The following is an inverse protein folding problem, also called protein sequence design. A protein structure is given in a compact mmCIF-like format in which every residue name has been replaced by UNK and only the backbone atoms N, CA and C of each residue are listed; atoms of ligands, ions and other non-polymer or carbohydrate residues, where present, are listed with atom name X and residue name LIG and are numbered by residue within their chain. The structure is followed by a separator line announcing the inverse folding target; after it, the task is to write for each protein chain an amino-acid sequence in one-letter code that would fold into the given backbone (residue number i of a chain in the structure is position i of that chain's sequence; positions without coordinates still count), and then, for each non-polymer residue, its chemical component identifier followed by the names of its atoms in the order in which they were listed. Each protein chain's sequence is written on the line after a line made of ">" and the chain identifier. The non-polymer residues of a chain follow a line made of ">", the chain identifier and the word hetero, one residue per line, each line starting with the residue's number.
data_IF_143273164199
#
_entry.id   IF_143273164199
#
_cell.length_a   1.000
_cell.length_b   1.000
_cell.length_c   1.000
_cell.angle_alpha   90.00
_cell.angle_beta   90.00
_cell.angle_gamma   90.00
#
_symmetry.space_group_name_H-M   'P 1'
#
loop_
_entity.id
_entity.type
_entity.pdbx_description
1 polymer ?
#
# COMPACT_ATOMS: atom_id res chain seq x y z
N UNK A 1 14.11 -4.27 -1.18
CA UNK A 1 13.88 -3.26 -1.23
C UNK A 1 14.59 -2.13 -0.80
N UNK A 2 15.36 -1.29 -1.42
CA UNK A 2 15.82 0.06 -0.78
C UNK A 2 15.04 1.19 -0.48
N UNK A 3 14.63 1.27 1.16
CA UNK A 3 13.60 1.41 1.80
C UNK A 3 13.92 3.53 1.69
N UNK A 4 15.17 3.65 1.11
CA UNK A 4 15.43 5.24 1.26
C UNK A 4 16.34 5.73 0.10
N UNK A 5 16.77 6.22 -0.36
CA UNK A 5 17.79 6.65 -1.73
C UNK A 5 19.42 6.75 -0.57
N UNK A 6 20.23 5.73 -1.02
CA UNK A 6 21.34 5.92 -0.17
C UNK A 6 22.08 6.86 -0.94
N UNK A 7 21.87 7.11 -2.14
CA UNK A 7 23.21 7.63 -3.20
C UNK A 7 22.67 9.21 -3.54
N UNK A 8 21.80 9.64 -2.50
CA UNK A 8 21.06 11.07 -2.31
C UNK A 8 22.56 12.06 -2.01
N UNK A 9 22.22 13.01 -2.82
CA UNK A 9 23.09 14.66 -3.07
C UNK A 9 22.28 15.43 -2.20
N UNK A 10 23.34 16.07 -1.41
CA UNK A 10 23.21 17.47 -0.65
C UNK A 10 22.47 18.55 -1.57
N UNK A 11 20.96 18.73 -1.26
CA UNK A 11 20.41 19.80 -2.49
C UNK A 11 21.18 21.26 -2.23
N UNK A 12 22.03 21.34 -1.38
CA UNK A 12 22.90 22.49 -1.01
C UNK A 12 23.84 22.63 -1.74
N UNK A 13 24.99 21.76 -1.32
CA UNK A 13 26.47 21.98 -2.06
C UNK A 13 26.89 20.47 -2.80
N UNK A 14 26.09 19.70 -3.64
CA UNK A 14 26.09 18.45 -4.35
C UNK A 14 27.16 17.95 -3.87
N UNK A 15 27.26 17.56 -2.40
CA UNK A 15 28.17 16.44 -1.72
C UNK A 15 27.42 15.24 -1.73
N UNK A 16 27.77 14.04 -1.76
CA UNK A 16 27.26 12.68 -0.95
C UNK A 16 27.55 12.20 0.55
N UNK A 17 28.34 13.20 0.95
CA UNK A 17 28.85 12.71 2.71
C UNK A 17 27.28 13.47 3.26
N UNK A 18 26.82 11.76 3.75
CA UNK A 18 25.64 12.27 4.14
C UNK A 18 25.21 11.68 5.58
N UNK A 19 24.74 12.02 6.75
CA UNK A 19 24.51 11.46 7.73
C UNK A 19 22.97 10.95 7.91
N UNK A 20 22.15 10.14 7.99
CA UNK A 20 20.79 9.37 8.29
C UNK A 20 20.64 9.49 9.66
N UNK A 21 19.64 9.88 10.32
CA UNK A 21 19.11 9.80 11.51
C UNK A 21 17.46 9.64 11.04
N UNK A 22 16.96 8.73 12.10
CA UNK A 22 15.92 7.89 11.55
C UNK A 22 15.06 8.14 12.84
N UNK A 23 13.49 8.90 12.34
CA UNK A 23 12.91 8.88 13.52
C UNK A 23 11.43 8.33 12.97
N UNK A 24 11.35 7.36 14.41
CA UNK A 24 10.09 7.09 13.79
C UNK A 24 8.65 7.54 15.05
N UNK A 25 7.77 7.94 14.92
CA UNK A 25 6.79 8.56 15.13
C UNK A 25 7.65 9.57 16.43
N UNK A 26 8.25 10.44 15.42
CA UNK A 26 9.15 11.26 16.63
C UNK A 26 10.10 11.45 17.40
N UNK A 27 10.36 9.85 17.34
CA UNK A 27 11.63 9.37 18.52
C UNK A 27 12.77 9.13 17.83
N UNK A 28 13.71 9.39 18.20
CA UNK A 28 14.86 8.94 17.40
C UNK A 28 15.42 7.70 17.69
N UNK A 29 15.14 6.77 16.59
CA UNK A 29 15.71 5.62 16.39
C UNK A 29 17.16 5.09 16.12
N UNK A 30 17.91 4.33 17.07
CA UNK A 30 18.91 3.95 16.74
C UNK A 30 19.37 3.10 16.26
N UNK A 31 18.49 1.88 15.53
CA UNK A 31 18.63 1.11 14.65
C UNK A 31 17.76 1.40 13.29
N UNK A 32 18.56 0.90 12.33
CA UNK A 32 17.72 0.75 11.07
C UNK A 32 16.32 0.52 11.34
N UNK A 33 14.68 0.90 10.99
CA UNK A 33 13.60 0.08 11.12
C UNK A 33 13.84 -0.78 9.83
N UNK A 34 13.29 -2.06 10.04
CA UNK A 34 12.83 -2.86 9.16
C UNK A 34 11.45 -2.37 8.12
N UNK A 35 10.30 -1.63 9.04
CA UNK A 35 9.43 -1.37 8.51
C UNK A 35 9.16 0.47 8.71
N UNK A 36 9.03 1.05 8.24
CA UNK A 36 8.00 2.53 8.56
C UNK A 36 6.79 2.75 8.32
N UNK A 37 6.47 3.23 9.16
CA UNK A 37 5.12 3.88 9.11
C UNK A 37 4.96 5.43 8.28
N UNK A 38 3.68 6.03 8.39
CA UNK A 38 3.76 7.34 7.23
C UNK A 38 4.13 8.69 8.46
N UNK A 39 4.70 8.46 9.59
CA UNK A 39 4.57 9.32 10.46
C UNK A 39 5.82 9.51 10.83
N UNK A 40 6.96 8.23 10.00
CA UNK A 40 8.49 8.03 10.26
C UNK A 40 8.86 9.31 9.37
N UNK A 41 10.12 9.73 9.58
CA UNK A 41 10.95 11.06 8.97
C UNK A 41 12.87 10.11 9.01
N UNK A 42 13.33 10.65 7.76
CA UNK A 42 14.92 10.94 8.03
C UNK A 42 14.82 12.00 7.90
N UNK A 43 15.86 12.13 8.89
CA UNK A 43 16.49 13.42 8.63
C UNK A 43 18.10 12.93 8.06
N UNK A 44 18.65 13.85 7.19
CA UNK A 44 19.85 13.71 6.66
C UNK A 44 20.42 15.33 7.18
N UNK A 45 21.71 14.79 7.19
CA UNK A 45 23.06 16.06 7.69
C UNK A 45 23.49 15.65 6.42
N UNK A 46 24.33 17.12 5.86
CA UNK A 46 25.23 16.92 4.91
C UNK A 46 26.35 17.42 5.86
N UNK A 47 27.43 16.13 6.17
CA UNK A 47 29.04 16.31 6.40
C UNK A 47 29.77 17.64 6.40
N UNK A 48 29.17 18.04 5.06
CA UNK A 48 30.45 19.15 4.39
C UNK A 48 30.21 20.71 4.72
N UNK A 49 28.42 20.31 4.70
CA UNK A 49 27.87 22.10 4.99
C UNK A 49 27.29 22.13 5.91
N UNK A 50 26.79 21.15 6.51
CA UNK A 50 26.10 20.78 8.09
C UNK A 50 24.70 21.19 7.96
N UNK A 51 24.42 21.53 6.26
CA UNK A 51 22.71 21.14 6.24
C UNK A 51 21.89 20.17 6.13
N UNK A 52 20.88 20.28 6.92
CA UNK A 52 19.86 19.48 7.28
C UNK A 52 18.48 19.29 6.24
N UNK A 53 18.17 18.60 6.18
CA UNK A 53 16.79 18.32 5.41
C UNK A 53 15.89 17.26 6.26
N UNK A 54 14.62 16.68 5.41
CA UNK A 54 14.16 15.93 6.34
C UNK A 54 13.12 15.39 4.91
N UNK A 55 13.66 14.20 4.76
CA UNK A 55 13.12 13.19 3.71
C UNK A 55 11.76 11.97 4.16
N UNK A 56 10.51 12.03 3.72
CA UNK A 56 9.74 10.25 4.01
C UNK A 56 10.61 9.30 3.43
N UNK A 57 10.11 8.16 4.09
CA UNK A 57 10.40 7.13 3.58
C UNK A 57 9.64 6.85 2.36
N UNK A 58 10.72 6.24 1.15
CA UNK A 58 10.30 5.96 -0.60
C UNK A 58 8.87 4.88 -0.06
N UNK A 59 8.80 4.24 0.58
CA UNK A 59 7.94 2.96 1.28
C UNK A 59 6.68 3.89 1.97
N UNK A 60 7.17 5.25 2.60
CA UNK A 60 5.62 5.76 3.39
C UNK A 60 4.80 6.15 2.39
N UNK A 61 5.16 6.39 1.36
CA UNK A 61 3.68 6.92 0.45
C UNK A 61 2.82 5.28 -0.30
N UNK A 62 3.68 4.32 -0.58
CA UNK A 62 3.36 3.23 -0.97
C UNK A 62 2.38 2.16 -0.19
N UNK A 63 2.02 3.01 1.16
CA UNK A 63 1.38 2.68 2.19
C UNK A 63 0.08 3.12 1.99
N UNK A 64 -0.10 4.55 1.27
CA UNK A 64 -0.90 5.46 1.18
C UNK A 64 -2.07 5.14 0.91
N UNK A 65 -1.91 4.63 -0.75
CA UNK A 65 -3.14 4.17 -1.57
C UNK A 65 -3.92 2.84 -1.94
N UNK A 66 -3.34 2.14 -0.54
CA UNK A 66 -4.52 0.86 0.06
C UNK A 66 -5.61 1.08 1.24
N UNK A 67 -6.16 2.36 0.27
CA UNK A 67 -7.17 2.32 1.09
C UNK A 67 -8.47 1.46 1.49
N UNK A 68 -8.17 1.12 3.01
CA UNK A 68 -9.26 0.01 3.74
C UNK A 68 -10.11 0.57 3.71
N UNK A 69 -10.51 1.40 3.09
CA UNK A 69 -11.85 2.14 2.61
C UNK A 69 -12.76 1.43 1.59
N UNK A 70 -13.02 -0.20 1.61
CA UNK A 70 -14.45 -0.43 0.20
C UNK A 70 -15.48 -0.50 0.70
N UNK A 71 -15.85 0.07 0.45
CA UNK A 71 -17.80 -0.49 0.34
C UNK A 71 -18.59 -1.14 -0.46
N UNK A 72 -19.54 -1.49 0.30
CA UNK A 72 -20.35 -2.43 -0.86
C UNK A 72 -20.62 -2.00 -1.85
N UNK A 73 -20.48 -2.30 -3.27
CA UNK A 73 -20.90 -1.81 -4.55
C UNK A 73 -19.54 -0.96 -5.22
N UNK A 74 -18.44 -0.96 -4.54
CA UNK A 74 -17.61 -0.35 -5.28
C UNK A 74 -17.47 -0.94 -6.25
N UNK A 75 -16.17 -0.64 -7.12
CA UNK A 75 -15.91 -1.16 -8.54
C UNK A 75 -14.16 -1.57 -8.17
N UNK A 76 -14.15 -2.41 -8.32
CA UNK A 76 -12.25 -3.26 -7.51
C UNK A 76 -12.00 -3.95 -8.84
N UNK A 77 -10.35 -4.26 -9.11
CA UNK A 77 -9.64 -4.96 -9.86
C UNK A 77 -8.62 -5.51 -9.05
N UNK A 78 -8.59 -6.57 -9.27
CA UNK A 78 -7.54 -7.81 -8.46
C UNK A 78 -6.53 -7.06 -9.11
N UNK A 79 -5.07 -6.83 -8.56
CA UNK A 79 -4.24 -6.36 -8.74
C UNK A 79 -3.16 -7.57 -7.97
N UNK A 80 -3.29 -8.61 -7.53
CA UNK A 80 -2.81 -9.39 -7.09
C UNK A 80 -3.19 -11.09 -7.15
N UNK A 81 -2.41 -12.07 -7.30
CA UNK A 81 -3.09 -13.46 -7.36
C UNK A 81 -3.76 -14.49 -8.53
N UNK A 82 -4.81 -15.34 -8.09
CA UNK A 82 -4.85 -16.75 -9.19
C UNK A 82 -6.07 -15.22 -10.12
N UNK A 83 -6.60 -14.48 -9.98
CA UNK A 83 -7.67 -13.77 -10.73
C UNK A 83 -7.27 -12.45 -11.44
N UNK A 84 -5.63 -12.45 -11.36
CA UNK A 84 -4.88 -10.66 -11.44
C UNK A 84 -5.62 -9.63 -12.69
N UNK A 85 -6.23 -8.61 -12.66
CA UNK A 85 -6.50 -7.99 -14.06
C UNK A 85 -8.24 -8.31 -14.10
N UNK A 86 -8.49 -9.34 -13.39
CA UNK A 86 -10.22 -9.31 -13.34
C UNK A 86 -10.92 -8.53 -12.27
N UNK A 87 -12.24 -8.09 -12.63
CA UNK A 87 -13.01 -6.82 -12.16
C UNK A 87 -14.55 -7.44 -12.12
N UNK A 88 -14.95 -6.75 -10.88
CA UNK A 88 -15.46 -6.72 -10.33
C UNK A 88 -16.24 -5.99 -9.32
N UNK A 89 -17.49 -6.44 -8.85
CA UNK A 89 -17.93 -4.85 -7.70
C UNK A 89 -17.96 -5.80 -6.18
N UNK A 90 -17.42 -4.96 -5.35
CA UNK A 90 -17.45 -5.68 -3.82
C UNK A 90 -18.74 -5.94 -3.52
N UNK A 91 -19.70 -7.11 -2.65
CA UNK A 91 -20.82 -7.43 -2.25
C UNK A 91 -20.42 -7.66 -0.50
N UNK A 92 -20.13 -7.74 0.04
CA UNK A 92 -19.76 -7.90 1.31
C UNK A 92 -18.31 -7.43 2.00
N UNK A 93 -18.11 -6.64 2.92
CA UNK A 93 -17.09 -6.00 3.26
C UNK A 93 -16.01 -7.02 4.67
N UNK A 94 -14.92 -6.90 5.08
CA UNK A 94 -14.40 -7.35 5.97
C UNK A 94 -15.07 -7.21 7.48
N UNK A 95 -15.62 -8.35 8.27
CA UNK A 95 -16.15 -8.49 9.50
C UNK A 95 -14.62 -8.84 10.26
N UNK A 96 -14.88 -8.61 11.66
CA UNK A 96 -13.93 -9.08 12.72
C UNK A 96 -13.60 -10.38 12.70
N UNK A 97 -14.82 -10.94 12.41
CA UNK A 97 -14.72 -12.56 12.33
C UNK A 97 -14.09 -13.00 10.72
N UNK A 98 -14.37 -12.56 9.63
CA UNK A 98 -13.76 -12.49 8.15
C UNK A 98 -12.94 -11.41 7.91
N UNK A 99 -11.93 -11.73 7.75
CA UNK A 99 -10.52 -10.31 6.81
C UNK A 99 -10.97 -10.72 5.52
N UNK A 100 -12.43 -11.24 4.98
CA UNK A 100 -11.90 -11.40 3.32
C UNK A 100 -13.52 -10.45 2.64
N UNK A 101 -12.54 -9.95 1.53
CA UNK A 101 -13.92 -8.91 0.73
C UNK A 101 -14.82 -9.91 -0.17
N UNK A 102 -16.03 -10.15 -0.42
CA UNK A 102 -16.61 -10.84 -1.36
C UNK A 102 -16.37 -9.89 -2.74
N UNK A 103 -16.28 -10.44 -3.64
CA UNK A 103 -16.25 -9.69 -5.00
C UNK A 103 -16.74 -10.49 -6.11
N UNK A 104 -17.92 -9.73 -6.67
CA UNK A 104 -18.64 -10.51 -7.73
C UNK A 104 -17.94 -10.16 -8.87
N UNK A 105 -17.49 -10.86 -10.04
CA UNK A 105 -16.86 -11.11 -11.50
C UNK A 105 -17.96 -10.58 -12.35
N UNK A 106 -17.18 -9.62 -13.39
CA UNK A 106 -18.24 -9.55 -14.19
C UNK A 106 -18.56 -10.58 -15.14
N UNK A 107 -17.36 -11.31 -15.29
CA UNK A 107 -17.00 -12.62 -15.59
C UNK A 107 -17.72 -13.63 -15.07
N UNK A 108 -17.76 -14.35 -15.95
CA UNK A 108 -17.96 -16.16 -15.43
C UNK A 108 -16.84 -17.29 -15.48
N UNK A 109 -16.84 -17.72 -14.44
CA UNK A 109 -15.37 -18.80 -14.15
C UNK A 109 -16.05 -19.94 -13.46
N UNK A 110 -15.52 -20.70 -14.32
CA UNK A 110 -16.15 -22.25 -13.59
C UNK A 110 -15.65 -22.65 -12.36
N UNK A 111 -14.26 -22.01 -11.96
CA UNK A 111 -13.79 -22.51 -10.77
C UNK A 111 -14.16 -21.86 -9.77
N UNK A 112 -14.68 -20.68 -9.46
CA UNK A 112 -15.12 -19.58 -8.82
C UNK A 112 -16.62 -20.14 -7.99
N UNK A 113 -16.69 -19.30 -6.97
CA UNK A 113 -17.59 -19.27 -5.47
C UNK A 113 -18.81 -18.51 -6.21
N UNK A 114 -20.27 -18.66 -5.18
CA UNK A 114 -21.09 -18.06 -4.71
C UNK A 114 -20.88 -16.97 -3.56
N UNK A 115 -20.09 -17.06 -2.91
CA UNK A 115 -18.94 -16.37 -1.40
C UNK A 115 -20.41 -16.89 -0.84
N UNK A 116 -21.08 -18.09 -0.46
CA UNK A 116 -21.78 -18.07 0.49
C UNK A 116 -23.38 -17.54 0.03
N UNK A 117 -23.45 -17.29 -0.95
CA UNK A 117 -24.68 -16.94 -1.86
C UNK A 117 -24.69 -15.43 -1.82
N UNK A 118 -23.83 -15.00 -1.27
CA UNK A 118 -23.85 -13.14 -1.77
C UNK A 118 -23.09 -12.98 -3.03
N UNK A 119 -22.81 -13.69 -4.41
CA UNK A 119 -22.46 -13.54 -5.11
C UNK A 119 -23.35 -14.79 -6.26
N UNK A 120 -23.48 -14.23 -7.72
CA UNK A 120 -24.09 -15.33 -8.62
C UNK A 120 -23.24 -16.41 -8.70
N UNK A 121 -23.60 -17.89 -8.84
CA UNK A 121 -22.80 -19.20 -8.58
C UNK A 121 -21.67 -18.72 -10.05
N UNK A 122 -20.01 -18.89 -9.92
CA UNK A 122 -19.37 -19.06 -10.87
C UNK A 122 -18.83 -17.87 -10.78
N UNK A 123 -19.59 -16.50 -10.13
CA UNK A 123 -18.99 -15.11 -10.30
C UNK A 123 -18.23 -14.79 -8.72
N UNK A 124 -18.62 -15.11 -7.81
CA UNK A 124 -17.98 -14.91 -6.48
C UNK A 124 -16.67 -15.33 -6.65
N UNK A 125 -15.52 -14.75 -5.89
CA UNK A 125 -14.44 -14.76 -5.21
C UNK A 125 -14.49 -14.02 -3.33
N UNK A 126 -13.32 -14.54 -2.42
CA UNK A 126 -13.07 -13.84 -1.29
C UNK A 126 -11.62 -13.30 -1.78
N UNK A 127 -11.22 -12.24 -1.31
CA UNK A 127 -10.06 -11.25 -1.68
C UNK A 127 -9.56 -10.94 -0.28
N UNK A 128 -8.36 -10.82 -0.01
CA UNK A 128 -7.82 -9.97 1.11
C UNK A 128 -8.00 -8.68 0.53
N UNK A 129 -8.12 -7.47 0.96
CA UNK A 129 -8.68 -5.79 0.89
C UNK A 129 -7.05 -5.90 -0.17
N UNK A 130 -6.04 -6.67 0.83
CA UNK A 130 -4.80 -6.23 -0.14
C UNK A 130 -4.80 -6.55 -1.84
N UNK A 131 -5.49 -7.83 -1.86
CA UNK A 131 -5.48 -7.69 -3.37
C UNK A 131 -6.15 -7.35 -4.55
N UNK A 132 -7.01 -5.98 -3.93
CA UNK A 132 -7.60 -5.51 -4.61
C UNK A 132 -7.32 -3.67 -4.67
N UNK A 133 -7.60 -3.24 -5.89
CA UNK A 133 -7.80 -1.65 -6.34
C UNK A 133 -8.91 -0.77 -6.65
N UNK A 134 -9.31 0.09 -6.21
CA UNK A 134 -10.49 0.69 -6.55
C UNK A 134 -10.46 1.30 -7.85
N UNK A 135 -11.29 0.96 -8.54
CA UNK A 135 -11.63 1.41 -9.95
C UNK A 135 -12.00 2.75 -9.69
N UNK A 136 -11.86 3.94 -9.47
CA UNK A 136 -11.83 4.99 -9.77
C UNK A 136 -12.38 5.94 -10.94
N UNK A 137 -13.47 5.63 -11.59
CA UNK A 137 -13.88 6.24 -12.75
C UNK A 137 -13.02 7.81 -13.08
N UNK A 138 -12.62 7.92 -13.76
CA UNK A 138 -12.21 8.93 -14.66
C UNK A 138 -13.20 9.71 -14.81
N UNK A 139 -13.36 10.61 -14.05
CA UNK A 139 -14.33 11.75 -15.07
C UNK A 139 -13.72 12.47 -16.03
#
# INVERSE_FOLDING_TARGET
>A
MNIYDHDGLCPKCGQGNISNHFYTKGEECSLRPTDYASEDIIQRVCRNCSFRWNEKPLDAEKLVEKSTDFKVGDRVEVIEGRWLGEVGTTKCLPTEERGDIAVEFDKYHLKMHSCDGLCNKGYGWWFNPSDLKHLTKRR
#
